data_IF_734550517644
#
_entry.id   IF_734550517644
#
_cell.length_a   1.000
_cell.length_b   1.000
_cell.length_c   1.000
_cell.angle_alpha   90.00
_cell.angle_beta   90.00
_cell.angle_gamma   90.00
#
_symmetry.space_group_name_H-M   'P 1'
#
loop_
_entity.id
_entity.type
_entity.pdbx_description
1 polymer ?
#
# COMPACT_ATOMS: atom_id res chain seq x y z
N UNK A 1 6.21 -23.70 -20.05
CA UNK A 1 6.99 -22.70 -18.70
C UNK A 1 5.84 -21.47 -18.73
N UNK A 2 5.29 -21.10 -17.69
CA UNK A 2 4.37 -19.71 -17.61
C UNK A 2 5.71 -18.66 -17.72
N UNK A 3 5.45 -17.84 -18.29
CA UNK A 3 6.23 -16.33 -18.70
C UNK A 3 6.04 -16.00 -17.09
N UNK A 4 6.97 -16.35 -15.92
CA UNK A 4 7.43 -16.11 -14.75
C UNK A 4 7.47 -14.38 -14.35
N UNK A 5 8.16 -13.84 -15.24
CA UNK A 5 7.59 -11.99 -15.54
C UNK A 5 6.76 -11.21 -15.52
N UNK A 6 5.68 -11.68 -15.60
CA UNK A 6 4.38 -10.92 -15.41
C UNK A 6 3.16 -11.50 -14.50
N UNK A 7 3.88 -12.58 -13.82
CA UNK A 7 3.10 -12.58 -12.37
C UNK A 7 2.81 -11.88 -11.44
N UNK A 8 1.75 -11.34 -11.27
CA UNK A 8 1.48 -10.42 -10.20
C UNK A 8 2.36 -10.39 -9.13
N UNK A 9 3.46 -9.41 -8.06
CA UNK A 9 3.95 -10.08 -7.38
C UNK A 9 3.41 -9.30 -5.69
N UNK A 10 2.80 -8.59 -5.59
CA UNK A 10 1.28 -7.63 -4.96
C UNK A 10 -0.01 -7.78 -5.07
N UNK A 11 -0.31 -8.12 -4.24
CA UNK A 11 -2.22 -8.44 -3.79
C UNK A 11 -2.77 -7.09 -3.55
N UNK A 12 -3.05 -6.29 -3.82
CA UNK A 12 -4.16 -5.31 -3.60
C UNK A 12 -5.04 -5.43 -3.31
N UNK A 13 -6.00 -5.57 -2.31
CA UNK A 13 -7.33 -5.75 -2.09
C UNK A 13 -8.43 -4.95 -1.09
N UNK A 14 -9.74 -4.65 -0.97
CA UNK A 14 -10.09 -3.79 -0.53
C UNK A 14 -11.39 -4.34 0.06
N UNK A 15 -12.06 -3.80 0.98
CA UNK A 15 -13.41 -4.19 1.10
C UNK A 15 -14.90 -3.61 0.42
N UNK A 16 -14.07 -2.64 -0.19
CA UNK A 16 -15.36 -1.60 -1.05
C UNK A 16 -14.45 -0.93 -2.09
N UNK A 17 -15.60 -0.38 -2.98
CA UNK A 17 -15.00 0.21 -4.10
C UNK A 17 -15.21 1.84 -3.54
N UNK A 18 -15.19 2.17 -2.54
CA UNK A 18 -15.01 3.70 -2.48
C UNK A 18 -14.03 3.74 -1.30
N UNK A 19 -13.04 2.91 -1.36
CA UNK A 19 -11.54 2.45 -1.02
C UNK A 19 -10.79 2.56 -2.20
N UNK A 20 -11.27 2.82 -3.24
CA UNK A 20 -10.53 2.87 -4.09
C UNK A 20 -9.54 3.84 -4.50
N UNK A 21 -9.54 5.38 -3.99
CA UNK A 21 -9.14 6.79 -4.19
C UNK A 21 -7.68 6.64 -3.29
N UNK A 22 -7.89 5.52 -2.47
CA UNK A 22 -6.78 5.46 -1.07
C UNK A 22 -6.03 4.36 -1.79
N UNK A 23 -6.59 3.23 -2.07
CA UNK A 23 -5.41 2.28 -2.52
C UNK A 23 -5.10 2.35 -3.61
N UNK A 24 -5.20 2.79 -4.42
CA UNK A 24 -4.94 3.93 -5.81
C UNK A 24 -3.47 4.41 -6.02
N UNK A 25 -3.14 5.04 -5.00
CA UNK A 25 -2.29 5.42 -4.40
C UNK A 25 -0.91 4.54 -3.98
N UNK A 26 -1.12 3.09 -4.14
CA UNK A 26 -0.06 2.41 -3.57
C UNK A 26 0.01 1.80 -4.85
N UNK A 27 -1.32 1.86 -6.03
CA UNK A 27 -1.03 0.86 -6.87
C UNK A 27 -0.11 1.96 -8.00
N UNK A 28 -0.13 3.27 -8.40
CA UNK A 28 0.75 4.30 -8.73
C UNK A 28 1.78 4.32 -8.47
N UNK A 29 2.37 3.72 -7.18
CA UNK A 29 4.01 3.57 -6.80
C UNK A 29 4.07 2.02 -7.02
N UNK A 30 3.55 1.36 -6.98
CA UNK A 30 3.82 -0.50 -8.16
C UNK A 30 3.94 0.07 -9.59
N UNK A 31 3.54 0.94 -10.27
CA UNK A 31 3.77 0.83 -11.26
C UNK A 31 5.18 1.87 -11.96
N UNK A 32 4.73 3.22 -11.02
CA UNK A 32 5.89 3.89 -11.10
C UNK A 32 7.39 3.08 -10.92
N UNK A 33 7.46 1.90 -10.32
CA UNK A 33 8.57 0.89 -9.90
C UNK A 33 8.71 -0.20 -10.71
N UNK A 34 7.52 -0.26 -11.58
CA UNK A 34 7.65 -1.73 -12.89
C UNK A 34 7.47 -2.71 -11.98
N UNK A 35 6.24 -2.86 -10.59
CA UNK A 35 6.01 -4.11 -9.95
C UNK A 35 4.82 -4.45 -10.12
N UNK A 36 4.47 -5.79 -10.85
CA UNK A 36 3.33 -6.27 -11.07
C UNK A 36 2.54 -6.63 -9.69
N UNK A 37 0.87 -6.05 -9.94
CA UNK A 37 0.48 -6.30 -9.05
C UNK A 37 -1.40 -6.64 -9.57
N UNK A 38 -2.12 -7.68 -8.59
CA UNK A 38 -3.53 -7.27 -9.04
C UNK A 38 -4.23 -6.51 -8.02
N UNK A 39 -4.94 -6.30 -8.46
CA UNK A 39 -6.03 -5.22 -7.10
C UNK A 39 -7.27 -5.81 -7.70
N UNK A 40 -7.87 -5.95 -6.29
CA UNK A 40 -9.41 -6.75 -6.46
C UNK A 40 -10.03 -5.74 -5.24
N UNK A 41 -11.61 -6.29 -5.08
CA UNK A 41 -12.63 -5.73 -4.31
C UNK A 41 -13.03 -6.85 -4.06
N UNK A 42 -13.26 -7.21 -2.61
CA UNK A 42 -13.66 -8.17 -1.79
C UNK A 42 -14.06 -7.99 -0.31
N UNK A 43 -15.10 -8.15 -0.01
CA UNK A 43 -15.60 -7.77 1.13
C UNK A 43 -15.54 -9.00 2.28
N UNK A 44 -14.52 -8.95 3.57
CA UNK A 44 -14.36 -10.25 4.28
C UNK A 44 -15.71 -10.64 4.87
N UNK A 45 -16.77 -9.74 4.62
CA UNK A 45 -17.92 -10.05 6.12
C UNK A 45 -19.46 -10.03 5.01
N UNK A 46 -19.48 -9.45 3.74
CA UNK A 46 -20.54 -10.18 2.77
C UNK A 46 -20.21 -11.23 1.97
N UNK A 47 -18.87 -11.30 1.56
CA UNK A 47 -18.12 -12.70 0.56
C UNK A 47 -17.28 -13.59 0.93
N UNK A 48 -17.02 -13.68 2.43
CA UNK A 48 -16.51 -14.50 3.55
C UNK A 48 -15.34 -15.80 2.74
N UNK A 49 -16.30 -16.46 1.94
CA UNK A 49 -15.83 -17.67 0.98
C UNK A 49 -14.81 -17.73 -0.09
N UNK A 50 -14.96 -16.20 -1.03
CA UNK A 50 -14.57 -15.62 -1.73
C UNK A 50 -12.59 -14.68 -1.26
N UNK A 51 -13.47 -14.56 0.03
CA UNK A 51 -11.94 -13.90 0.20
C UNK A 51 -11.09 -14.91 1.16
N UNK A 52 -11.41 -16.29 1.50
CA UNK A 52 -10.53 -16.98 2.14
C UNK A 52 -9.86 -17.47 0.77
N UNK A 53 -10.27 -17.90 -0.27
CA UNK A 53 -10.22 -18.06 -1.25
C UNK A 53 -9.38 -17.43 -2.03
N UNK A 54 -9.43 -16.35 -2.08
CA UNK A 54 -8.38 -15.08 -2.15
C UNK A 54 -6.93 -15.06 -1.72
N UNK A 55 -7.56 -15.32 -0.17
CA UNK A 55 -6.14 -15.62 0.86
C UNK A 55 -5.12 -16.80 0.72
N UNK A 56 -6.03 -17.35 0.59
CA UNK A 56 -5.27 -19.16 0.27
C UNK A 56 -4.46 -18.76 -0.96
N UNK A 57 -5.11 -18.78 -1.93
CA UNK A 57 -4.44 -18.88 -3.56
C UNK A 57 -3.37 -17.88 -3.69
N UNK A 58 -3.26 -17.45 -2.68
CA UNK A 58 -2.07 -15.84 -3.11
C UNK A 58 -0.70 -16.04 -3.21
N UNK A 59 -0.31 -17.19 -2.44
CA UNK A 59 1.13 -17.60 -2.40
C UNK A 59 0.98 -18.37 -4.05
N UNK A 60 0.22 -19.24 -4.57
CA UNK A 60 -0.05 -19.78 -5.63
C UNK A 60 0.33 -18.83 -6.92
N UNK A 61 -0.58 -18.11 -6.68
CA UNK A 61 -0.62 -16.48 -7.93
C UNK A 61 0.71 -15.85 -7.62
N UNK A 62 1.57 -16.29 -6.41
CA UNK A 62 2.70 -15.73 -6.78
C UNK A 62 2.74 -14.28 -6.04
N UNK A 63 1.57 -13.87 -4.90
CA UNK A 63 1.99 -12.96 -4.17
C UNK A 63 3.51 -12.66 -3.07
N UNK A 64 3.71 -12.04 -3.12
CA UNK A 64 4.93 -11.98 -1.76
C UNK A 64 4.46 -11.38 -0.82
N UNK A 65 3.67 -10.02 -1.55
CA UNK A 65 2.74 -8.86 -0.36
C UNK A 65 1.76 -8.60 -0.43
N UNK A 66 0.69 -8.73 0.24
CA UNK A 66 -0.51 -8.25 0.24
C UNK A 66 -0.78 -7.24 1.02
N UNK A 67 -1.08 -5.80 0.17
CA UNK A 67 -1.73 -4.66 0.59
C UNK A 67 -3.08 -4.85 1.07
N UNK A 68 -3.65 -4.77 2.21
CA UNK A 68 -5.11 -4.80 2.12
C UNK A 68 -5.94 -3.57 3.03
N UNK A 69 -7.20 -2.53 2.52
CA UNK A 69 -7.80 -1.98 2.75
C UNK A 69 -9.02 -2.21 3.22
N UNK A 70 -9.33 -1.02 4.37
CA UNK A 70 -10.46 -1.68 5.62
C UNK A 70 -10.97 -0.51 5.90
N UNK A 71 -11.96 -0.29 6.74
CA UNK A 71 -12.71 0.68 7.23
C UNK A 71 -13.57 0.25 8.47
N UNK A 72 -14.22 1.32 9.04
CA UNK A 72 -15.02 0.55 10.33
C UNK A 72 -14.25 -0.71 11.31
N UNK A 73 -14.86 -1.58 11.23
CA UNK A 73 -14.43 -3.00 11.94
C UNK A 73 -13.37 -3.58 10.64
N UNK A 74 -12.09 -2.82 10.79
CA UNK A 74 -11.14 -3.47 9.50
C UNK A 74 -10.37 -4.34 10.02
N UNK A 75 -11.40 -5.70 9.79
CA UNK A 75 -10.99 -7.48 10.07
C UNK A 75 -10.10 -7.83 8.22
N UNK A 76 -10.62 -7.15 7.70
CA UNK A 76 -9.58 -7.56 6.38
C UNK A 76 -8.41 -7.87 6.09
N UNK A 77 -7.50 -6.94 6.86
CA UNK A 77 -5.93 -7.04 6.72
C UNK A 77 -5.82 -8.50 7.43
N UNK A 78 -6.53 -8.12 9.01
CA UNK A 78 -5.67 -8.89 10.11
C UNK A 78 -6.21 -10.72 9.43
N UNK A 79 -7.62 -11.39 8.76
CA UNK A 79 -7.69 -12.07 8.10
C UNK A 79 -6.63 -12.66 7.21
N UNK A 80 -6.42 -11.90 6.20
CA UNK A 80 -5.06 -12.16 5.30
C UNK A 80 -4.17 -12.63 5.76
N UNK A 81 -3.55 -11.59 7.27
CA UNK A 81 -2.47 -12.21 7.82
C UNK A 81 -2.29 -13.04 8.37
N UNK A 82 -3.62 -14.24 8.77
CA UNK A 82 -3.85 -15.05 9.28
C UNK A 82 -4.13 -16.63 8.24
N UNK A 83 -4.57 -15.77 7.40
CA UNK A 83 -4.02 -17.45 6.13
C UNK A 83 -2.96 -17.01 5.07
N UNK A 84 -2.42 -15.83 4.72
CA UNK A 84 -1.45 -15.89 4.02
C UNK A 84 -0.05 -15.88 4.83
N UNK A 85 0.93 -16.61 4.61
CA UNK A 85 1.85 -16.72 5.56
C UNK A 85 2.84 -15.38 4.96
N UNK A 86 2.98 -14.73 4.15
CA UNK A 86 3.89 -13.74 3.68
C UNK A 86 3.37 -12.02 4.50
N UNK A 87 4.20 -11.03 4.16
CA UNK A 87 3.86 -9.97 5.05
C UNK A 87 2.72 -9.48 4.36
N UNK A 88 1.38 -8.71 5.01
CA UNK A 88 0.22 -7.92 4.83
C UNK A 88 0.57 -6.49 5.49
N UNK A 89 0.52 -5.72 4.50
CA UNK A 89 0.18 -4.41 4.89
C UNK A 89 -1.44 -3.82 4.58
N UNK A 90 -1.70 -2.98 5.95
CA UNK A 90 -3.18 -2.88 6.40
C UNK A 90 -3.24 -1.35 6.13
N UNK A 91 -4.06 -1.04 5.53
CA UNK A 91 -4.34 0.53 4.98
C UNK A 91 -5.95 1.42 5.65
N UNK A 92 -5.55 1.61 7.14
CA UNK A 92 -6.97 1.94 7.81
C UNK A 92 -7.66 3.32 6.81
N UNK A 93 -9.07 2.76 6.64
CA UNK A 93 -10.12 3.89 5.70
C UNK A 93 -10.28 5.42 6.77
N UNK A 94 -10.57 6.22 6.30
CA UNK A 94 -10.94 7.27 7.01
C UNK A 94 -12.44 7.10 6.98
N UNK A 95 -13.48 6.91 8.14
CA UNK A 95 -14.34 6.90 9.00
C UNK A 95 -15.34 8.10 9.26
N UNK A 96 -16.45 8.31 8.76
CA UNK A 96 -17.52 9.49 8.99
C UNK A 96 -17.60 9.31 10.72
N UNK A 97 -17.90 8.13 11.21
CA UNK A 97 -18.34 7.87 12.79
C UNK A 97 -17.02 8.23 13.36
N UNK A 98 -15.78 7.59 13.57
CA UNK A 98 -14.89 7.71 14.63
C UNK A 98 -13.28 8.18 13.57
N UNK A 99 -13.72 8.92 12.51
CA UNK A 99 -12.11 9.50 11.42
C UNK A 99 -11.33 8.54 11.49
N UNK A 100 -11.62 7.70 11.17
CA UNK A 100 -10.28 6.51 10.89
C UNK A 100 -9.84 5.74 12.00
N UNK A 101 -9.89 6.03 13.74
CA UNK A 101 -9.72 5.59 14.83
C UNK A 101 -9.74 4.03 15.03
N UNK A 102 -11.07 3.47 14.37
CA UNK A 102 -11.66 2.60 14.85
C UNK A 102 -10.77 1.37 13.31
N UNK A 103 -10.79 2.02 12.17
CA UNK A 103 -10.09 1.25 10.96
C UNK A 103 -8.45 1.14 12.02
N UNK A 104 -7.80 1.72 12.25
CA UNK A 104 -6.40 2.09 12.60
C UNK A 104 -6.45 0.78 13.59
N UNK A 105 -7.11 1.16 15.09
CA UNK A 105 -7.19 0.52 16.15
C UNK A 105 -7.61 -0.84 15.47
N UNK A 106 -8.32 -1.47 14.90
CA UNK A 106 -9.06 -2.93 14.35
C UNK A 106 -7.51 -3.12 13.77
N UNK A 107 -6.74 -2.79 12.92
CA UNK A 107 -5.66 -3.21 11.96
C UNK A 107 -4.39 -3.37 13.16
N UNK A 108 -4.18 -2.23 14.01
CA UNK A 108 -3.02 -2.41 14.39
C UNK A 108 -2.86 -3.36 16.03
N UNK A 109 -3.85 -3.36 16.27
CA UNK A 109 -4.19 -4.39 17.86
C UNK A 109 -4.08 -5.89 17.26
N UNK A 110 -3.67 -6.42 16.24
CA UNK A 110 -3.73 -7.97 16.13
C UNK A 110 -2.88 -9.14 17.41
N UNK A 111 -3.49 -9.81 17.33
CA UNK A 111 -3.20 -11.17 18.38
C UNK A 111 -1.94 -11.65 18.31
N UNK A 112 -1.02 -11.59 19.17
CA UNK A 112 0.57 -12.61 19.06
C UNK A 112 0.52 -13.44 17.86
N UNK A 113 0.89 -13.62 16.89
CA UNK A 113 1.68 -14.26 16.02
C UNK A 113 0.66 -13.82 14.79
N UNK A 114 -0.21 -12.70 14.54
CA UNK A 114 -0.70 -12.56 13.24
C UNK A 114 0.07 -11.01 13.08
N UNK A 115 0.82 -10.91 12.18
CA UNK A 115 1.79 -9.56 12.28
C UNK A 115 0.74 -9.11 10.99
N UNK A 116 0.32 -7.36 11.32
CA UNK A 116 0.03 -6.31 10.05
C UNK A 116 0.66 -5.13 10.13
N UNK A 117 1.65 -4.57 8.86
CA UNK A 117 2.71 -3.97 8.71
C UNK A 117 1.24 -2.25 9.01
N UNK A 118 1.20 -1.26 9.29
CA UNK A 118 -0.02 -0.13 9.52
C UNK A 118 1.00 1.17 8.47
N UNK A 119 0.68 1.46 7.52
CA UNK A 119 1.33 2.33 6.90
C UNK A 119 0.28 3.17 5.72
N UNK A 120 0.34 4.39 5.76
CA UNK A 120 0.14 5.18 4.51
C UNK A 120 0.83 5.02 3.31
N UNK A 121 2.01 4.72 3.24
CA UNK A 121 3.01 4.38 1.98
C UNK A 121 2.85 2.83 2.07
N UNK A 122 1.67 2.31 1.41
CA UNK A 122 1.88 0.84 1.62
C UNK A 122 2.21 0.12 0.54
N UNK A 123 2.38 0.92 -0.75
CA UNK A 123 3.27 0.76 -2.30
C UNK A 123 4.04 0.61 -1.71
N UNK A 124 5.15 1.56 -1.67
CA UNK A 124 6.86 2.00 -1.33
C UNK A 124 7.19 0.85 0.22
N UNK A 125 6.46 0.82 0.81
CA UNK A 125 6.84 -0.45 1.83
C UNK A 125 7.30 -2.11 1.03
N UNK A 126 5.68 -2.12 0.18
CA UNK A 126 5.69 -3.30 -0.26
C UNK A 126 7.05 -3.32 -1.37
N UNK A 127 7.11 -2.02 -1.84
CA UNK A 127 8.36 -2.35 -3.01
C UNK A 127 9.93 -2.51 -2.25
N UNK A 128 9.87 -1.92 -0.90
CA UNK A 128 11.19 -1.97 0.50
C UNK A 128 10.67 -3.79 0.74
N UNK A 129 10.01 -4.28 0.89
CA UNK A 129 9.94 -5.78 1.23
C UNK A 129 10.26 -6.59 -0.43
N UNK A 130 10.09 -5.55 -1.11
CA UNK A 130 10.50 -7.02 -2.26
C UNK A 130 12.19 -6.59 -2.53
N UNK A 131 12.59 -5.39 -2.97
CA UNK A 131 13.76 -5.07 -3.05
C UNK A 131 14.63 -5.81 -2.01
N UNK A 132 14.36 -6.01 -1.09
CA UNK A 132 15.61 -7.58 0.13
C UNK A 132 15.69 -8.53 -0.73
N UNK A 133 15.35 -9.21 -1.83
CA UNK A 133 15.70 -10.42 -2.65
C UNK A 133 15.73 -9.69 -4.26
N UNK A 134 15.78 -8.65 -4.46
CA UNK A 134 15.53 -7.94 -5.69
C UNK A 134 16.76 -6.68 -6.20
N UNK A 135 17.62 -6.85 -6.72
CA UNK A 135 18.90 -5.65 -6.73
C UNK A 135 18.42 -4.91 -7.55
N UNK A 136 17.99 -4.91 -8.76
CA UNK A 136 17.10 -4.11 -9.28
C UNK A 136 16.32 -3.37 -9.17
N UNK A 137 14.87 -3.87 -8.38
CA UNK A 137 14.34 -2.97 -7.56
C UNK A 137 15.18 -2.14 -6.77
N UNK A 138 16.29 -2.24 -5.91
CA UNK A 138 16.30 -1.90 -4.91
C UNK A 138 17.17 -0.62 -5.54
N UNK A 139 17.96 -0.76 -6.81
CA UNK A 139 18.36 0.26 -7.72
C UNK A 139 17.74 1.39 -7.72
N UNK A 140 16.34 1.18 -8.11
CA UNK A 140 14.91 2.03 -8.58
C UNK A 140 14.34 2.98 -7.48
N UNK A 141 14.63 1.99 -6.38
CA UNK A 141 14.55 2.97 -4.86
C UNK A 141 15.54 3.84 -4.39
N UNK A 142 16.35 3.54 -4.62
CA UNK A 142 17.75 4.45 -4.62
C UNK A 142 17.25 5.87 -5.56
N UNK A 143 17.25 5.54 -6.33
CA UNK A 143 16.97 6.81 -7.68
C UNK A 143 15.63 7.39 -6.76
N UNK A 144 14.65 6.57 -6.88
CA UNK A 144 13.12 7.27 -6.16
C UNK A 144 13.45 8.01 -5.14
N UNK A 145 14.45 7.66 -4.03
CA UNK A 145 14.91 8.75 -3.02
C UNK A 145 15.39 10.03 -3.40
N UNK A 146 16.46 9.49 -4.23
CA UNK A 146 17.19 10.83 -4.74
C UNK A 146 16.11 11.93 -5.49
N UNK A 147 15.19 11.28 -6.20
CA UNK A 147 14.34 11.99 -6.89
C UNK A 147 13.52 12.92 -5.98
N UNK A 148 12.98 12.58 -4.50
CA UNK A 148 12.51 13.24 -3.65
C UNK A 148 13.13 14.55 -3.10
N UNK A 149 14.58 13.88 -2.87
CA UNK A 149 16.10 15.00 -2.39
C UNK A 149 15.45 16.43 -2.97
N UNK A 150 16.18 15.98 -5.04
CA UNK A 150 16.43 17.11 -5.82
C UNK A 150 14.71 17.51 -5.65
N UNK A 151 13.12 17.46 -5.33
CA UNK A 151 12.28 17.95 -5.24
C UNK A 151 12.18 18.74 -4.16
N UNK A 152 13.14 18.58 -2.87
CA UNK A 152 12.92 19.36 -1.97
C UNK A 152 14.04 20.63 -2.14
N UNK A 153 15.30 20.21 -2.68
CA UNK A 153 16.44 21.23 -2.79
C UNK A 153 15.88 22.25 -4.15
N UNK A 154 15.26 21.98 -4.71
CA UNK A 154 14.45 22.99 -5.89
C UNK A 154 13.08 23.58 -5.48
N UNK A 155 12.87 23.14 -4.31
CA UNK A 155 11.40 24.39 -3.34
C UNK A 155 12.47 25.08 -2.70
N UNK A 156 13.23 24.82 -2.02
CA UNK A 156 14.51 25.48 -0.99
C UNK A 156 14.71 26.83 -1.87
N UNK A 157 15.46 26.21 -2.93
CA UNK A 157 16.26 27.01 -3.97
C UNK A 157 15.11 28.06 -4.45
N UNK A 158 13.77 27.83 -4.71
CA UNK A 158 12.93 28.57 -5.33
C UNK A 158 12.21 29.59 -4.08
N UNK A 159 12.74 29.12 -2.42
CA UNK A 159 12.47 30.00 -1.84
C UNK A 159 13.18 30.96 -1.52
N UNK A 160 14.28 31.08 -1.84
CA UNK A 160 15.37 31.27 -1.98
C UNK A 160 15.30 32.66 -2.99
N UNK A 161 15.24 32.15 -3.81
CA UNK A 161 15.23 33.42 -4.90
C UNK A 161 13.99 34.15 -4.79
N UNK A 162 12.95 33.63 -4.66
CA UNK A 162 11.57 34.87 -4.87
C UNK A 162 11.35 35.29 -3.35
N UNK A 163 11.93 34.40 -2.50
CA UNK A 163 10.99 34.92 -1.03
C UNK A 163 9.93 34.66 -0.71
N UNK A 164 9.92 34.73 0.84
CA UNK A 164 8.32 33.37 1.53
C UNK A 164 7.07 34.10 1.00
N UNK A 165 7.18 35.65 1.01
CA UNK A 165 6.09 36.22 0.62
C UNK A 165 5.22 35.69 -0.77
N UNK A 166 6.03 35.68 -1.52
CA UNK A 166 5.99 35.43 -2.88
C UNK A 166 5.82 33.86 -3.09
N UNK A 167 6.16 33.24 -2.20
CA UNK A 167 5.74 31.53 -2.26
C UNK A 167 4.89 31.33 -1.75
N UNK A 168 4.01 32.18 -0.87
CA UNK A 168 2.99 31.85 0.05
C UNK A 168 2.12 31.97 -1.11
N UNK A 169 1.86 33.69 -2.06
CA UNK A 169 1.31 33.20 -2.87
C UNK A 169 0.95 32.82 -3.94
N UNK A 170 2.16 31.85 -4.35
CA UNK A 170 2.21 30.76 -5.29
C UNK A 170 1.26 29.87 -5.08
N UNK A 171 1.07 29.60 -3.59
CA UNK A 171 0.65 27.96 -3.11
C UNK A 171 -0.98 28.10 -2.97
N UNK A 172 -1.67 29.94 -3.56
CA UNK A 172 -3.17 29.76 -3.17
C UNK A 172 -3.44 29.64 -4.46
N UNK A 173 -3.11 28.86 -5.28
CA UNK A 173 -3.75 28.24 -6.43
C UNK A 173 -3.94 27.11 -6.86
#
# INVERSE_FOLDING_TARGET
MANTENCPKVGIVMGSDSDMPVMAKAADILEELGIPYEMTVISAHREPDVFFEYAKSAEEKGFKVIIAGAGMAAHLPGMCAAIFPMPVIGIPMHTTSLGGRDSLYSIVQMPSGIPVATVANAGLLAAKILATSDAELLGKLKAYSTKLKEQVEAKDAKLQEIGYKAYLEGMKK
#
